data_IF_122085420394
#
_entry.id   IF_122085420394
#
_cell.length_a   1.000
_cell.length_b   1.000
_cell.length_c   1.000
_cell.angle_alpha   90.00
_cell.angle_beta   90.00
_cell.angle_gamma   90.00
#
_symmetry.space_group_name_H-M   'P 1'
#
loop_
_entity.id
_entity.type
_entity.pdbx_description
1 polymer ?
#
# COMPACT_ATOMS: atom_id res chain seq x y z
N UNK A 1 -17.99 -20.62 -4.59
CA UNK A 1 -16.37 -21.56 -5.27
C UNK A 1 -15.64 -20.04 -4.43
N UNK A 2 -14.48 -19.84 -3.36
CA UNK A 2 -13.77 -18.85 -2.54
C UNK A 2 -13.24 -18.52 -3.91
N UNK A 3 -13.05 -16.98 -4.24
CA UNK A 3 -12.01 -16.69 -5.07
C UNK A 3 -11.03 -16.15 -4.30
N UNK A 4 -9.81 -16.69 -4.55
CA UNK A 4 -8.88 -16.78 -4.44
C UNK A 4 -8.16 -15.39 -4.82
N UNK A 5 -7.55 -14.49 -4.06
CA UNK A 5 -6.27 -13.24 -4.79
C UNK A 5 -5.68 -14.12 -5.83
N UNK A 6 -5.55 -13.39 -7.01
CA UNK A 6 -4.76 -13.92 -7.81
C UNK A 6 -3.35 -13.18 -8.00
N UNK A 7 -3.30 -11.88 -7.58
CA UNK A 7 -2.22 -10.43 -6.97
C UNK A 7 -2.57 -10.22 -6.28
N UNK A 8 -1.70 -9.94 -5.41
CA UNK A 8 -1.53 -9.74 -4.09
C UNK A 8 0.10 -8.05 -3.91
N UNK A 9 -0.62 -7.08 -4.00
CA UNK A 9 0.67 -6.06 -3.80
C UNK A 9 0.98 -5.35 -2.20
N UNK A 10 2.04 -5.56 -1.81
CA UNK A 10 2.57 -5.22 -0.58
C UNK A 10 3.25 -3.90 -0.89
N UNK A 11 3.25 -3.10 0.05
CA UNK A 11 3.05 -2.06 0.39
C UNK A 11 3.33 -0.65 1.49
N UNK A 12 4.51 0.14 1.51
CA UNK A 12 4.51 1.24 2.50
C UNK A 12 3.31 2.08 2.23
N UNK A 13 2.37 2.58 3.16
CA UNK A 13 1.73 3.60 3.18
C UNK A 13 2.14 4.80 2.63
N UNK A 14 1.89 5.51 1.65
CA UNK A 14 2.68 6.75 0.94
C UNK A 14 3.02 6.05 -0.70
N UNK A 15 3.74 4.90 -0.86
CA UNK A 15 4.58 4.26 -2.25
C UNK A 15 3.58 4.06 -2.86
N UNK A 16 2.85 4.67 -3.61
CA UNK A 16 1.42 4.26 -4.45
C UNK A 16 0.94 3.17 -4.97
N UNK A 17 1.05 2.29 -3.96
CA UNK A 17 -0.01 0.50 -3.63
C UNK A 17 -1.16 0.95 -3.94
N UNK A 18 -1.92 1.59 -3.79
CA UNK A 18 -3.36 1.54 -3.85
C UNK A 18 -3.72 2.18 -5.35
N UNK A 19 -2.64 3.11 -5.68
CA UNK A 19 -3.01 4.04 -7.02
C UNK A 19 -2.13 2.10 -8.34
N UNK A 20 -1.29 1.57 -7.71
CA UNK A 20 -1.03 0.82 -8.55
C UNK A 20 -2.35 -0.41 -8.70
N UNK A 21 -2.60 -1.10 -7.52
CA UNK A 21 -3.32 -1.77 -7.37
C UNK A 21 -4.73 -1.14 -8.34
N UNK A 22 -5.03 -0.40 -8.33
CA UNK A 22 -6.86 0.37 -9.33
C UNK A 22 -5.79 0.07 -10.51
N UNK A 23 -5.03 0.60 -10.85
CA UNK A 23 -4.50 0.51 -12.04
C UNK A 23 -4.67 -1.07 -12.64
N UNK A 24 -4.03 -1.92 -11.85
CA UNK A 24 -4.23 -3.20 -12.12
C UNK A 24 -5.26 -4.03 -12.08
N UNK A 25 -6.28 -3.70 -11.68
CA UNK A 25 -8.19 -3.74 -11.43
C UNK A 25 -8.41 -3.32 -12.96
N UNK A 26 -8.17 -2.45 -13.14
CA UNK A 26 -8.42 -1.62 -14.77
C UNK A 26 -9.83 -0.82 -14.56
N UNK A 27 -9.77 -0.42 -12.77
CA UNK A 27 -10.98 0.11 -12.90
C UNK A 27 -10.41 2.12 -13.13
N UNK A 28 -11.32 2.84 -12.78
CA UNK A 28 -11.87 4.35 -12.89
C UNK A 28 -11.44 4.69 -11.41
N UNK A 29 -10.15 5.38 -11.42
CA UNK A 29 -9.22 5.93 -10.34
C UNK A 29 -10.22 7.19 -9.89
N UNK A 30 -10.75 7.14 -8.73
CA UNK A 30 -10.67 8.60 -7.90
C UNK A 30 -9.74 8.74 -6.38
N UNK A 31 -9.54 10.09 -6.76
CA UNK A 31 -8.52 10.59 -6.20
C UNK A 31 -9.03 11.69 -5.26
N UNK A 32 -8.79 11.76 -4.09
CA UNK A 32 -9.19 13.00 -3.31
C UNK A 32 -8.11 14.39 -3.42
N UNK A 33 -8.43 15.12 -2.40
CA UNK A 33 -7.76 16.34 -2.80
C UNK A 33 -6.36 16.46 -1.96
N UNK A 34 -6.26 15.32 -1.36
CA UNK A 34 -4.93 14.68 -0.97
C UNK A 34 -3.95 14.21 -1.78
N UNK A 35 -4.47 13.43 -2.67
CA UNK A 35 -3.70 12.65 -3.49
C UNK A 35 -3.81 11.21 -3.07
N UNK A 36 -4.80 10.78 -1.85
CA UNK A 36 -5.25 9.56 -1.87
C UNK A 36 -5.91 8.83 -2.76
N UNK A 37 -6.09 7.60 -3.36
CA UNK A 37 -6.72 7.01 -3.71
C UNK A 37 -8.08 6.37 -3.04
N UNK A 38 -9.05 6.56 -3.82
CA UNK A 38 -10.43 6.42 -2.95
C UNK A 38 -11.10 5.00 -3.60
N UNK A 39 -11.49 4.09 -1.89
CA UNK A 39 -11.83 2.76 -2.39
C UNK A 39 -10.72 1.98 -2.99
N UNK A 40 -9.49 1.47 -3.09
CA UNK A 40 -9.15 1.01 -3.94
C UNK A 40 -9.38 -0.34 -3.72
N UNK A 41 -9.21 -1.31 -5.03
CA UNK A 41 -9.48 -2.63 -4.97
C UNK A 41 -8.88 -3.35 -3.40
N UNK A 42 -8.99 -4.08 -2.71
CA UNK A 42 -8.56 -4.92 -2.01
C UNK A 42 -9.00 -4.37 -0.18
N UNK A 43 -9.67 -3.25 -0.35
CA UNK A 43 -9.58 -2.86 1.15
C UNK A 43 -10.54 -4.22 1.94
N UNK A 44 -11.17 -4.83 1.15
CA UNK A 44 -12.12 -5.79 2.08
C UNK A 44 -10.95 -7.33 2.50
N UNK A 45 -9.87 -7.22 1.40
CA UNK A 45 -8.79 -8.29 1.79
C UNK A 45 -7.66 -7.23 3.02
N UNK A 46 -7.59 -6.34 3.31
CA UNK A 46 -6.72 -5.50 4.13
C UNK A 46 -7.34 -5.92 5.67
N UNK A 47 -8.51 -5.35 5.23
CA UNK A 47 -9.32 -5.36 6.83
C UNK A 47 -9.41 -7.31 7.30
N UNK A 48 -9.55 -7.96 6.04
CA UNK A 48 -9.52 -9.48 6.84
C UNK A 48 -7.72 -9.44 7.51
N UNK A 49 -6.72 -9.12 6.54
CA UNK A 49 -5.41 -9.27 7.41
C UNK A 49 -5.57 -8.69 8.78
N UNK A 50 -6.09 -7.48 8.50
CA UNK A 50 -5.75 -6.56 10.08
C UNK A 50 -6.81 -7.61 11.28
N UNK A 51 -7.88 -8.00 10.54
CA UNK A 51 -8.67 -8.76 11.45
C UNK A 51 -7.96 -10.59 11.56
N UNK A 52 -7.47 -11.13 10.79
CA UNK A 52 -6.44 -12.25 11.11
C UNK A 52 -5.63 -12.11 12.28
N UNK A 53 -4.24 -10.98 12.36
CA UNK A 53 -3.45 -10.30 13.21
C UNK A 53 -4.30 -10.42 14.23
N UNK A 54 -5.12 -9.76 14.65
CA UNK A 54 -6.04 -9.47 15.90
C UNK A 54 -6.55 -10.38 16.39
N UNK A 55 -6.63 -10.99 15.80
CA UNK A 55 -7.60 -12.51 16.44
C UNK A 55 -6.71 -13.57 16.91
N UNK A 56 -5.13 -13.84 16.38
CA UNK A 56 -3.98 -14.64 17.10
C UNK A 56 -4.29 -15.86 15.77
N UNK A 57 -4.31 -15.20 14.11
CA UNK A 57 -4.31 -16.11 13.39
C UNK A 57 -5.30 -17.22 12.75
N UNK A 58 -6.50 -16.71 13.28
CA UNK A 58 -7.46 -17.73 12.61
C UNK A 58 -8.46 -17.30 11.66
N UNK A 59 -7.83 -19.01 10.70
CA UNK A 59 -8.11 -18.89 8.87
C UNK A 59 -9.78 -18.01 9.10
N UNK A 60 -10.64 -18.85 9.86
CA UNK A 60 -12.00 -18.19 9.86
C UNK A 60 -12.55 -17.16 9.59
N UNK A 61 -11.24 -16.19 10.12
CA UNK A 61 -11.36 -14.16 9.55
C UNK A 61 -11.78 -14.20 7.83
N UNK A 62 -11.31 -15.18 7.20
CA UNK A 62 -11.08 -14.97 5.56
C UNK A 62 -12.48 -15.68 4.86
N UNK A 63 -13.12 -16.74 5.87
CA UNK A 63 -14.19 -17.18 5.32
C UNK A 63 -15.59 -16.96 4.48
N UNK A 64 -15.92 -15.74 5.50
CA UNK A 64 -16.90 -15.18 4.59
C UNK A 64 -16.66 -13.99 3.76
N UNK A 65 -15.36 -13.50 3.52
CA UNK A 65 -15.11 -12.31 3.09
C UNK A 65 -15.07 -12.62 1.24
N UNK A 66 -15.92 -11.52 0.63
CA UNK A 66 -15.48 -11.46 -0.25
C UNK A 66 -14.41 -11.48 -1.13
N UNK A 67 -12.91 -12.04 -1.52
CA UNK A 67 -12.03 -11.54 -1.81
C UNK A 67 -11.88 -11.36 -3.61
N UNK A 68 -11.29 -9.99 -4.11
CA UNK A 68 -10.91 -9.38 -5.19
C UNK A 68 -9.99 -9.98 -5.57
N UNK A 69 -9.86 -10.32 -6.84
CA UNK A 69 -9.13 -10.95 -7.95
C UNK A 69 -7.41 -10.50 -7.32
N UNK A 70 -7.32 -9.33 -7.32
CA UNK A 70 -6.18 -8.17 -7.23
C UNK A 70 -6.00 -7.33 -6.11
N UNK A 71 -5.47 -7.57 -4.82
CA UNK A 71 -5.80 -6.84 -3.45
C UNK A 71 -4.43 -6.64 -3.05
N UNK A 72 -4.34 -5.71 -1.58
CA UNK A 72 -3.17 -5.15 -0.86
C UNK A 72 -3.43 -5.25 0.19
N UNK A 73 -1.85 -5.33 0.42
CA UNK A 73 -1.45 -5.28 2.18
C UNK A 73 -0.52 -4.63 2.44
N UNK A 74 -0.64 -4.49 3.94
CA UNK A 74 0.82 -3.73 4.50
C UNK A 74 1.25 -4.90 5.16
N UNK A 75 1.00 -6.22 5.34
CA UNK A 75 1.87 -6.90 5.96
C UNK A 75 2.90 -8.08 5.80
N UNK A 76 3.97 -7.79 6.54
CA UNK A 76 5.04 -8.86 5.72
C UNK A 76 5.03 -10.34 6.60
N UNK A 77 4.23 -10.65 6.44
CA UNK A 77 3.99 -11.95 7.35
C UNK A 77 4.10 -13.32 6.16
N UNK A 78 4.60 -14.60 6.66
CA UNK A 78 5.11 -15.72 6.02
C UNK A 78 3.68 -16.27 6.05
N UNK A 79 2.10 -16.20 6.84
CA UNK A 79 1.37 -16.82 7.23
C UNK A 79 0.30 -15.97 6.04
N UNK A 80 0.20 -14.72 5.28
CA UNK A 80 -0.46 -14.55 4.42
C UNK A 80 -0.02 -15.44 3.16
N UNK A 81 0.99 -15.56 3.06
CA UNK A 81 1.59 -16.20 1.83
C UNK A 81 1.37 -18.12 1.51
N UNK A 82 1.34 -18.02 2.80
CA UNK A 82 1.09 -19.49 2.58
C UNK A 82 -0.26 -19.57 3.07
N UNK A 83 -1.45 -18.72 3.29
CA UNK A 83 -2.99 -18.78 3.20
C UNK A 83 -3.17 -19.05 1.31
N UNK A 84 -2.31 -18.06 0.56
CA UNK A 84 -2.58 -18.12 -0.87
C UNK A 84 -1.63 -18.49 -1.76
N UNK A 85 -1.45 -19.90 -1.64
CA UNK A 85 -0.14 -20.22 -2.22
C UNK A 85 -0.13 -20.28 -3.73
N UNK A 86 -1.13 -19.82 -4.37
CA UNK A 86 -1.33 -19.55 -6.02
C UNK A 86 -1.34 -18.28 -6.01
N UNK A 87 -1.10 -17.26 -5.27
CA UNK A 87 -1.34 -15.65 -5.41
C UNK A 87 0.12 -15.24 -5.68
N UNK A 88 0.04 -14.12 -6.76
CA UNK A 88 1.42 -14.27 -6.89
C UNK A 88 1.64 -12.23 -6.08
N UNK A 89 2.63 -12.68 -5.49
CA UNK A 89 3.08 -11.60 -4.51
C UNK A 89 3.96 -10.56 -4.89
N UNK A 90 3.83 -9.46 -5.17
CA UNK A 90 4.73 -8.25 -5.71
C UNK A 90 4.73 -7.14 -3.80
N UNK A 91 5.69 -6.86 -3.76
CA UNK A 91 6.14 -5.85 -3.36
C UNK A 91 6.80 -4.28 -3.82
N UNK A 92 6.60 -3.31 -3.41
CA UNK A 92 6.95 -1.99 -3.88
C UNK A 92 7.91 -1.67 -2.81
N UNK A 93 8.88 -1.91 -3.53
CA UNK A 93 10.40 -1.05 -3.16
C UNK A 93 10.50 -0.11 -3.13
N UNK A 94 9.91 1.13 -1.80
CA UNK A 94 10.37 2.18 -1.86
C UNK A 94 11.74 2.84 -1.10
N UNK A 95 12.76 1.50 -0.88
CA UNK A 95 13.97 2.01 -0.74
C UNK A 95 14.61 3.18 -0.16
N UNK A 96 15.27 3.90 -0.82
CA UNK A 96 16.05 4.98 -0.28
C UNK A 96 14.99 6.51 -0.15
N UNK A 97 13.74 6.40 -0.61
CA UNK A 97 12.73 6.83 -0.87
C UNK A 97 11.57 6.80 0.51
N UNK A 98 12.09 5.52 1.36
CA UNK A 98 11.05 5.22 2.35
C UNK A 98 10.79 6.66 3.28
N UNK A 99 11.67 7.37 3.62
CA UNK A 99 11.67 8.41 4.76
C UNK A 99 10.84 9.86 3.84
N UNK A 100 10.81 9.77 2.73
CA UNK A 100 9.85 10.63 1.46
C UNK A 100 8.31 10.23 1.79
N UNK A 101 8.73 8.68 1.79
CA UNK A 101 7.02 8.40 1.42
C UNK A 101 6.26 8.84 2.93
N UNK A 102 7.54 8.28 4.28
CA UNK A 102 6.36 8.35 5.51
C UNK A 102 6.69 10.24 5.39
N UNK A 103 7.18 10.90 5.41
CA UNK A 103 6.41 12.45 4.99
C UNK A 103 5.53 12.86 4.37
N UNK A 104 5.48 12.17 2.92
CA UNK A 104 3.80 12.24 2.45
C UNK A 104 2.78 11.70 2.54
N UNK A 105 2.78 10.39 3.24
CA UNK A 105 1.59 9.67 4.06
C UNK A 105 1.85 10.99 5.13
N UNK A 106 1.99 11.38 5.94
CA UNK A 106 2.26 12.18 7.59
C UNK A 106 1.15 13.38 6.98
N UNK A 107 1.89 14.15 5.82
CA UNK A 107 1.52 15.12 5.68
C UNK A 107 0.28 15.20 4.86
N UNK A 108 -0.55 13.87 3.96
CA UNK A 108 -1.43 13.91 3.24
C UNK A 108 -2.59 13.51 4.82
N UNK A 109 -2.35 13.15 5.48
CA UNK A 109 -3.17 12.52 6.78
C UNK A 109 -3.09 13.59 7.61
N UNK A 110 -2.51 14.77 7.86
CA UNK A 110 -2.43 15.89 9.15
C UNK A 110 -2.80 16.70 8.44
N UNK A 111 -3.48 17.21 7.48
CA UNK A 111 -4.34 18.49 6.45
C UNK A 111 -5.50 19.39 7.66
N UNK A 112 -5.00 19.02 8.50
CA UNK A 112 -5.99 20.28 9.65
C UNK A 112 -6.10 19.22 11.39
N UNK A 113 -5.25 18.50 11.88
CA UNK A 113 -4.77 17.93 12.76
C UNK A 113 -3.43 17.40 13.45
N UNK A 114 -3.36 17.57 14.01
CA UNK A 114 -1.52 17.63 14.93
C UNK A 114 -1.56 16.25 14.85
N UNK A 115 -0.18 16.03 14.30
CA UNK A 115 0.22 14.23 13.81
C UNK A 115 -0.12 13.62 15.19
N UNK A 116 0.01 14.07 16.84
CA UNK A 116 -0.69 13.14 17.91
C UNK A 116 -2.02 12.80 17.71
N UNK A 117 -3.20 13.90 17.48
CA UNK A 117 -4.39 13.81 17.20
C UNK A 117 -4.59 12.57 16.46
N UNK A 118 -4.17 12.39 15.38
CA UNK A 118 -4.19 11.43 14.08
C UNK A 118 -3.82 10.33 14.68
N UNK A 119 -2.62 9.55 15.52
CA UNK A 119 -2.36 9.27 15.61
C UNK A 119 -3.37 8.67 17.47
N UNK A 120 -4.08 9.61 18.24
CA UNK A 120 -5.22 9.17 18.89
C UNK A 120 -6.18 8.11 18.26
N UNK A 121 -6.55 9.11 17.04
CA UNK A 121 -7.87 8.47 16.23
C UNK A 121 -8.04 7.37 15.64
N UNK A 122 -6.69 7.36 14.52
CA UNK A 122 -6.55 6.20 13.53
C UNK A 122 -5.89 4.70 13.88
N UNK A 123 -5.03 4.91 14.83
CA UNK A 123 -4.06 3.98 15.50
C UNK A 123 -3.71 2.64 14.73
N UNK A 124 -2.36 2.15 14.32
CA UNK A 124 -2.08 1.02 14.51
C UNK A 124 -1.07 0.93 15.20
N UNK A 125 -0.36 2.30 15.97
CA UNK A 125 0.60 2.11 16.61
C UNK A 125 0.53 2.27 18.15
N UNK A 126 -0.40 1.15 18.44
CA UNK A 126 -0.15 0.76 20.44
C UNK A 126 0.37 1.66 21.50
N UNK A 127 1.67 0.99 20.54
CA UNK A 127 3.04 1.23 21.22
C UNK A 127 3.40 3.36 21.41
N UNK A 128 2.75 3.91 20.30
CA UNK A 128 3.20 5.42 20.83
C UNK A 128 2.45 6.00 21.80
N UNK A 129 1.02 5.56 21.65
CA UNK A 129 -0.12 5.63 23.04
C UNK A 129 0.10 5.54 24.10
N UNK A 130 1.07 4.91 24.37
CA UNK A 130 1.89 4.85 25.72
C UNK A 130 3.38 5.74 26.14
N UNK A 131 3.52 6.32 25.25
CA UNK A 131 4.93 7.40 25.49
C UNK A 131 4.34 8.74 25.65
N UNK A 132 4.67 9.02 26.86
CA UNK A 132 4.26 10.60 27.17
C UNK A 132 4.80 11.65 26.60
N UNK A 133 4.93 12.43 26.30
CA UNK A 133 5.26 13.39 25.85
C UNK A 133 6.26 13.36 24.27
N UNK A 134 5.58 12.57 23.48
CA UNK A 134 6.16 12.20 22.04
C UNK A 134 6.00 13.30 20.75
N UNK A 135 7.59 13.62 20.49
CA UNK A 135 7.41 14.65 19.77
C UNK A 135 7.29 13.28 18.02
N UNK A 136 6.59 14.82 17.60
CA UNK A 136 6.82 14.50 15.84
C UNK A 136 7.65 13.94 15.10
N UNK A 137 9.22 14.08 15.23
CA UNK A 137 10.02 13.39 14.96
C UNK A 137 10.43 12.11 15.49
N UNK A 138 10.28 12.13 16.79
CA UNK A 138 10.06 10.56 17.30
C UNK A 138 8.96 9.59 16.50
N UNK A 139 8.63 10.20 16.63
CA UNK A 139 6.71 9.82 16.04
C UNK A 139 7.04 9.13 14.33
N UNK A 140 7.90 10.34 13.49
CA UNK A 140 8.36 10.06 11.98
C UNK A 140 9.69 9.05 11.86
N UNK A 141 10.13 9.13 13.00
CA UNK A 141 11.34 7.74 13.10
C UNK A 141 10.74 6.27 13.87
N UNK A 142 9.88 6.17 14.36
CA UNK A 142 8.94 4.92 14.74
C UNK A 142 8.23 4.26 13.57
N UNK A 143 7.80 5.21 12.62
CA UNK A 143 7.04 4.87 11.51
C UNK A 143 8.01 4.32 10.47
N UNK A 144 9.19 5.30 10.61
CA UNK A 144 10.16 4.78 9.49
C UNK A 144 11.02 3.40 10.08
N UNK A 145 11.25 3.10 11.21
CA UNK A 145 11.91 1.86 11.43
C UNK A 145 10.93 0.91 11.31
N UNK A 146 9.73 1.39 11.28
CA UNK A 146 8.10 -0.28 11.17
C UNK A 146 7.65 -0.21 9.52
N UNK A 147 8.45 0.51 8.62
CA UNK A 147 7.86 0.58 7.59
C UNK A 147 9.56 -0.24 6.86
N UNK A 148 10.68 0.40 7.30
CA UNK A 148 11.78 -0.31 6.96
C UNK A 148 11.91 -2.06 7.56
N UNK A 149 11.09 -2.06 8.67
CA UNK A 149 11.03 -3.51 9.30
C UNK A 149 10.03 -4.42 8.30
N UNK A 150 8.96 -4.05 7.40
CA UNK A 150 7.55 -4.27 6.45
C UNK A 150 8.78 -4.63 5.18
N UNK A 151 9.62 -3.97 5.03
CA UNK A 151 10.20 -3.92 3.20
C UNK A 151 11.20 -5.04 3.15
N UNK A 152 12.09 -5.26 4.84
CA UNK A 152 12.72 -6.15 4.78
C UNK A 152 12.35 -7.49 5.16
N UNK A 153 11.07 -7.68 5.99
CA UNK A 153 10.59 -8.41 5.50
C UNK A 153 9.58 -9.30 4.48
N UNK A 154 9.52 -8.42 3.45
CA UNK A 154 8.47 -8.62 2.06
C UNK A 154 10.33 -9.50 1.00
N UNK A 155 11.30 -8.30 1.29
CA UNK A 155 12.77 -8.64 0.74
C UNK A 155 13.14 -10.17 1.32
N UNK A 156 13.15 -10.73 2.13
CA UNK A 156 13.42 -11.81 2.85
C UNK A 156 12.61 -13.45 2.73
N UNK A 157 11.09 -12.90 2.39
CA UNK A 157 9.79 -13.61 1.96
C UNK A 157 10.02 -14.02 0.28
N UNK A 158 11.26 -13.12 -0.32
CA UNK A 158 11.22 -13.93 -1.86
C UNK A 158 10.39 -12.73 -2.41
N UNK A 159 9.50 -11.54 -2.40
CA UNK A 159 8.55 -11.62 -2.98
C UNK A 159 9.10 -10.37 -4.09
N UNK A 160 8.06 -10.80 -5.44
CA UNK A 160 8.60 -10.04 -6.69
C UNK A 160 8.47 -8.39 -6.45
N UNK A 161 9.65 -8.16 -6.48
CA UNK A 161 10.57 -6.43 -6.46
C UNK A 161 9.56 -5.13 -7.65
N UNK A 162 8.77 -4.42 -7.07
CA UNK A 162 8.68 -3.07 -7.66
C UNK A 162 8.95 -2.11 -7.16
N UNK A 163 10.56 -1.51 -8.31
CA UNK A 163 10.49 -0.32 -7.90
C UNK A 163 9.70 1.07 -7.85
N UNK A 164 9.74 1.96 -7.22
CA UNK A 164 8.60 3.23 -6.54
C UNK A 164 9.19 3.80 -8.02
N UNK A 165 9.94 3.97 -8.67
CA UNK A 165 10.91 4.50 -9.39
C UNK A 165 9.70 4.14 -11.31
N UNK A 166 9.35 2.98 -10.93
CA UNK A 166 8.52 2.13 -11.82
C UNK A 166 6.99 2.74 -11.76
N UNK A 167 6.34 3.02 -10.82
CA UNK A 167 5.24 3.19 -10.58
C UNK A 167 5.21 4.73 -11.14
N UNK A 168 5.87 5.37 -10.64
CA UNK A 168 5.90 7.26 -11.02
C UNK A 168 6.77 7.47 -12.51
N UNK A 169 7.25 6.98 -13.19
CA UNK A 169 7.18 7.05 -14.64
C UNK A 169 6.36 6.08 -15.30
N UNK A 170 5.61 6.85 -16.60
CA UNK A 170 4.47 6.89 -16.88
C UNK A 170 4.48 5.63 -18.01
N UNK A 171 5.91 5.09 -18.52
CA UNK A 171 5.91 4.29 -18.90
C UNK A 171 6.40 3.31 -18.24
N UNK A 172 7.01 3.21 -17.97
CA UNK A 172 7.63 2.35 -16.92
C UNK A 172 6.36 1.54 -16.06
N UNK A 173 5.30 2.48 -15.52
CA UNK A 173 4.50 2.01 -15.17
C UNK A 173 3.34 0.84 -16.00
N UNK A 174 3.29 1.94 -17.40
CA UNK A 174 2.57 0.75 -18.43
C UNK A 174 2.88 -0.19 -18.43
N UNK A 175 4.08 -0.25 -18.65
CA UNK A 175 4.92 -1.55 -19.47
C UNK A 175 4.81 -2.54 -17.75
N UNK A 176 5.25 -2.20 -16.73
CA UNK A 176 4.75 -2.95 -15.38
C UNK A 176 3.47 -3.28 -15.80
N UNK A 177 2.14 -2.70 -15.58
CA UNK A 177 1.03 -3.15 -15.49
C UNK A 177 0.31 -3.85 -16.61
N UNK A 178 1.19 -4.36 -17.61
CA UNK A 178 0.92 -5.02 -18.96
C UNK A 178 2.02 -5.95 -18.25
N UNK A 179 2.68 -6.12 -17.95
CA UNK A 179 3.70 -7.31 -17.59
C UNK A 179 2.84 -8.48 -16.81
N UNK A 180 2.37 -7.66 -15.72
CA UNK A 180 1.99 -8.05 -14.48
C UNK A 180 0.56 -8.72 -14.83
N UNK A 181 -0.65 -7.95 -15.74
CA UNK A 181 -1.43 -8.09 -16.11
C UNK A 181 -1.28 -9.70 -17.61
N UNK A 182 -0.07 -9.68 -17.90
CA UNK A 182 0.28 -10.49 -19.22
C UNK A 182 -1.27 -10.30 -20.19
N UNK A 183 -1.74 -8.89 -20.50
CA UNK A 183 -2.44 -7.77 -21.08
C UNK A 183 -2.80 -6.83 -21.63
N UNK A 184 -3.26 -6.77 -22.68
CA UNK A 184 -3.03 -5.01 -23.15
C UNK A 184 -4.33 -4.22 -21.99
N UNK A 185 -4.01 -3.01 -21.78
CA UNK A 185 -4.83 -2.10 -20.95
C UNK A 185 -5.46 -0.80 -22.08
N UNK A 186 -6.31 -0.48 -21.67
CA UNK A 186 -7.11 1.24 -21.81
C UNK A 186 -5.91 2.15 -21.63
N UNK A 187 -5.33 2.42 -22.62
CA UNK A 187 -4.32 3.67 -22.98
C UNK A 187 -4.74 4.60 -22.37
N UNK A 188 -5.81 5.07 -22.82
CA UNK A 188 -6.78 6.70 -22.31
C UNK A 188 -7.23 6.50 -20.65
N UNK A 189 -7.67 5.46 -20.34
CA UNK A 189 -7.94 5.68 -18.91
C UNK A 189 -6.51 5.54 -18.03
N UNK A 190 -5.78 4.40 -19.02
CA UNK A 190 -4.57 4.37 -18.39
C UNK A 190 -3.59 5.97 -17.87
N UNK A 191 -3.62 6.58 -18.96
CA UNK A 191 -2.70 8.09 -18.70
C UNK A 191 -3.77 9.06 -18.19
N UNK A 192 -4.97 9.10 -18.04
CA UNK A 192 -5.82 9.82 -17.44
C UNK A 192 -5.31 9.45 -15.90
N UNK A 193 -5.37 8.16 -15.60
CA UNK A 193 -5.36 8.38 -13.96
C UNK A 193 -4.07 8.47 -13.73
N UNK A 194 -3.16 8.16 -14.46
CA UNK A 194 -1.61 8.40 -14.12
C UNK A 194 -1.38 9.61 -14.08
N UNK A 195 -1.76 10.44 -14.75
CA UNK A 195 -1.71 12.18 -14.63
C UNK A 195 -2.29 12.91 -13.07
N UNK A 196 -3.63 12.33 -13.14
CA UNK A 196 -4.02 12.49 -12.21
C UNK A 196 -3.47 12.35 -10.89
N UNK A 197 -3.47 11.14 -10.64
CA UNK A 197 -2.62 10.82 -9.60
C UNK A 197 -0.73 11.42 -9.33
N UNK A 198 -0.39 11.33 -10.95
CA UNK A 198 1.02 12.55 -10.34
C UNK A 198 1.13 14.00 -10.16
N UNK A 199 -0.06 14.51 -10.62
CA UNK A 199 -0.06 15.44 -10.49
C UNK A 199 -0.80 15.98 -8.72
N UNK A 200 -1.17 15.16 -8.76
CA UNK A 200 -1.72 14.83 -6.81
C UNK A 200 -0.36 15.31 -5.97
N UNK A 201 0.89 13.98 -6.29
CA UNK A 201 1.74 13.99 -5.90
C UNK A 201 3.07 13.92 -6.23
N UNK A 202 2.79 15.14 -7.12
CA UNK A 202 4.22 16.11 -6.78
C UNK A 202 5.63 15.89 -6.54
N UNK A 203 5.18 16.10 -4.60
CA UNK A 203 6.25 16.07 -4.09
C UNK A 203 6.81 14.59 -4.00
N UNK A 204 6.27 13.74 -3.82
CA UNK A 204 7.23 12.02 -4.33
C UNK A 204 7.79 12.24 -5.53
N UNK A 205 7.33 12.67 -6.44
CA UNK A 205 7.40 12.91 -7.74
C UNK A 205 8.93 13.66 -8.15
N UNK A 206 9.07 14.43 -7.21
CA UNK A 206 9.86 15.35 -7.53
C UNK A 206 11.25 15.14 -6.64
N UNK A 207 11.36 14.30 -5.74
CA UNK A 207 12.65 13.47 -5.18
C UNK A 207 13.14 12.37 -6.15
N UNK A 208 12.62 11.40 -6.78
CA UNK A 208 12.70 10.63 -7.67
C UNK A 208 13.71 11.06 -9.01
#
# INVERSE_FOLDING_TARGET
MKSNPQICIAFNSGSGGDFLVSLLAQKAIKIDNQGMVLNPPGNSFKKACEHFFLSKFKAESFSNIKIDPIVNTHHCYREITDLFPDCEFYFIDDGDYIKTAVEVYINKRLSNKTLLDWLHTTNPFDQIKKIKNITDDQIKTIMYNDWQKCLNGWRALGLKRIDLVEIVDREKCRSLVKSILQADIDSVQFNLSHDAWTNKNKKLINIL
#
